data_IF_508647205904
#
_entry.id   IF_508647205904
#
_cell.length_a   1.000
_cell.length_b   1.000
_cell.length_c   1.000
_cell.angle_alpha   90.00
_cell.angle_beta   90.00
_cell.angle_gamma   90.00
#
_symmetry.space_group_name_H-M   'P 1'
#
loop_
_entity.id
_entity.type
_entity.pdbx_description
1 polymer ?
#
# COMPACT_ATOMS: atom_id res chain seq x y z
N UNK A 1 30.55 -7.39 24.07
CA UNK A 1 29.21 -6.73 23.83
C UNK A 1 29.25 -5.58 23.52
N UNK A 2 29.86 -4.68 24.09
CA UNK A 2 29.47 -2.63 24.02
C UNK A 2 30.59 -2.37 22.73
N UNK A 3 31.96 -3.22 22.87
CA UNK A 3 32.81 -2.96 21.98
C UNK A 3 32.80 -3.53 20.08
N UNK A 4 31.62 -4.79 20.05
CA UNK A 4 31.00 -5.30 19.35
C UNK A 4 30.10 -4.73 18.42
N UNK A 5 29.28 -3.80 19.24
CA UNK A 5 27.91 -3.46 18.81
C UNK A 5 28.26 -2.09 18.15
N UNK A 6 29.56 -1.77 18.50
CA UNK A 6 30.33 -0.08 18.11
C UNK A 6 30.64 -0.41 16.86
N UNK A 7 31.14 -1.81 16.76
CA UNK A 7 32.09 -2.56 15.65
C UNK A 7 30.83 -2.40 14.04
N UNK A 8 29.90 -2.74 14.77
CA UNK A 8 28.25 -3.52 13.59
C UNK A 8 27.89 -2.03 13.27
N UNK A 9 27.91 -0.80 14.09
CA UNK A 9 27.50 0.14 13.84
C UNK A 9 28.31 0.87 12.66
N UNK A 10 29.66 0.94 13.17
CA UNK A 10 30.40 1.67 11.85
C UNK A 10 30.50 1.22 10.54
N UNK A 11 30.80 -0.18 11.03
CA UNK A 11 30.86 -0.74 9.53
C UNK A 11 29.38 -0.90 8.85
N UNK A 12 28.24 -0.88 9.38
CA UNK A 12 26.66 -0.39 8.61
C UNK A 12 26.78 0.55 8.26
N UNK A 13 27.30 1.92 9.25
CA UNK A 13 27.34 3.65 8.87
C UNK A 13 28.37 3.84 7.20
N UNK A 14 29.26 3.18 7.31
CA UNK A 14 30.37 3.64 6.51
C UNK A 14 30.07 2.74 4.83
N UNK A 15 29.29 1.77 5.15
CA UNK A 15 29.14 0.89 4.03
C UNK A 15 27.43 1.97 3.16
N UNK A 16 26.75 1.74 3.91
CA UNK A 16 25.55 2.86 3.94
C UNK A 16 25.75 4.09 3.05
N UNK A 17 26.74 5.01 3.80
CA UNK A 17 27.58 6.54 2.78
C UNK A 17 27.63 6.30 1.58
N UNK A 18 28.64 4.87 0.78
CA UNK A 18 28.49 4.68 -0.26
C UNK A 18 27.89 4.30 -1.10
N UNK A 19 26.64 3.55 -0.89
CA UNK A 19 25.30 2.45 -1.53
C UNK A 19 24.24 2.87 -1.13
N UNK A 20 23.76 4.33 -0.71
CA UNK A 20 22.60 4.13 -0.53
C UNK A 20 21.97 4.80 -1.98
N UNK A 21 20.58 4.76 -1.87
CA UNK A 21 19.81 5.14 -3.48
C UNK A 21 19.53 6.02 -3.40
N UNK A 22 19.45 7.21 -3.84
CA UNK A 22 18.99 8.60 -3.83
C UNK A 22 17.24 8.57 -3.90
N UNK A 23 16.53 8.59 -3.04
CA UNK A 23 15.35 8.74 -2.93
C UNK A 23 14.87 9.92 -2.31
N UNK A 24 13.54 10.59 -3.55
CA UNK A 24 13.00 11.77 -3.33
C UNK A 24 12.94 12.34 -1.82
N UNK A 25 12.01 11.66 -1.16
CA UNK A 25 12.07 12.08 0.52
C UNK A 25 13.05 11.48 1.61
N UNK A 26 14.21 11.11 1.08
CA UNK A 26 15.72 11.13 1.81
C UNK A 26 16.09 12.66 1.24
N UNK A 27 16.24 13.44 0.69
CA UNK A 27 16.40 15.38 0.61
C UNK A 27 16.01 15.94 1.83
N UNK A 28 15.04 15.58 2.60
CA UNK A 28 14.36 16.41 3.16
C UNK A 28 14.24 16.14 4.66
N UNK A 29 13.96 16.67 5.69
CA UNK A 29 13.38 16.67 6.97
C UNK A 29 12.25 16.98 7.40
N UNK A 30 11.82 17.22 6.29
CA UNK A 30 9.98 17.74 6.62
C UNK A 30 8.96 16.66 7.21
N UNK A 31 8.37 16.39 8.36
CA UNK A 31 7.78 15.23 8.53
C UNK A 31 6.79 14.94 7.50
N UNK A 32 6.08 15.66 7.27
CA UNK A 32 4.76 15.83 6.26
C UNK A 32 5.16 14.66 4.86
N UNK A 33 6.65 15.34 3.98
CA UNK A 33 7.02 14.54 3.10
C UNK A 33 7.59 13.63 3.35
N UNK A 34 7.99 12.83 4.45
CA UNK A 34 8.83 11.62 5.69
C UNK A 34 7.69 10.58 5.50
N UNK A 35 6.36 11.86 6.28
CA UNK A 35 5.16 10.64 6.23
C UNK A 35 4.59 9.86 5.57
N UNK A 36 4.26 10.61 4.49
CA UNK A 36 3.71 10.40 2.92
C UNK A 36 4.44 9.26 2.32
N UNK A 37 5.96 9.43 2.14
CA UNK A 37 7.07 8.54 2.00
C UNK A 37 6.44 7.00 2.88
N UNK A 38 6.53 6.87 4.44
CA UNK A 38 6.83 5.62 4.83
C UNK A 38 5.03 4.90 4.97
N UNK A 39 4.38 5.69 4.62
CA UNK A 39 3.07 5.26 4.65
C UNK A 39 2.97 4.96 3.50
N UNK A 40 3.38 5.44 1.80
CA UNK A 40 3.42 4.26 0.91
C UNK A 40 4.12 3.68 0.73
N UNK A 41 5.09 3.46 1.44
CA UNK A 41 5.82 2.05 1.49
C UNK A 41 5.69 0.97 2.14
N UNK A 42 4.42 1.20 2.87
CA UNK A 42 4.12 0.49 3.74
C UNK A 42 3.44 -1.13 2.43
N UNK A 43 3.94 -2.04 2.54
CA UNK A 43 3.29 -3.28 1.57
C UNK A 43 3.86 -2.86 0.22
N UNK A 44 4.51 -1.80 -0.37
CA UNK A 44 4.72 -1.61 -1.70
C UNK A 44 5.96 -0.87 -1.97
N UNK A 45 6.50 -1.60 -3.26
CA UNK A 45 8.18 -1.19 -3.58
C UNK A 45 8.11 -0.38 -3.79
N UNK A 46 9.36 0.36 -2.80
CA UNK A 46 10.34 1.65 -3.66
C UNK A 46 10.12 2.10 -5.25
N UNK A 47 10.19 1.27 -5.80
CA UNK A 47 10.13 1.49 -7.56
C UNK A 47 8.68 2.07 -7.67
N UNK A 48 7.89 1.39 -7.51
CA UNK A 48 6.26 1.47 -7.41
C UNK A 48 6.11 2.87 -6.38
N UNK A 49 6.90 3.03 -5.35
CA UNK A 49 6.23 4.49 -4.78
C UNK A 49 6.38 5.57 -5.38
N UNK A 50 7.84 5.65 -5.85
CA UNK A 50 8.75 7.19 -6.35
C UNK A 50 7.31 7.70 -7.35
N UNK A 51 6.81 6.90 -8.62
CA UNK A 51 6.24 8.34 -9.50
C UNK A 51 4.44 8.94 -8.28
N UNK A 52 4.21 7.75 -7.58
CA UNK A 52 2.79 8.18 -6.52
C UNK A 52 3.09 8.83 -5.74
N UNK A 53 4.49 8.63 -5.36
CA UNK A 53 4.90 10.06 -4.10
C UNK A 53 5.22 11.23 -4.89
N UNK A 54 5.76 11.42 -6.12
CA UNK A 54 6.33 13.11 -7.16
C UNK A 54 4.60 13.53 -7.27
N UNK A 55 4.05 12.14 -8.05
CA UNK A 55 2.18 13.15 -7.80
C UNK A 55 1.50 13.65 -7.24
N UNK A 56 1.77 12.98 -5.77
CA UNK A 56 0.98 12.90 -4.45
C UNK A 56 1.96 14.99 -4.28
N UNK A 57 3.05 15.01 -4.26
CA UNK A 57 3.50 16.15 -3.56
C UNK A 57 3.02 17.41 -4.38
N UNK A 58 3.18 17.25 -5.84
CA UNK A 58 2.12 18.04 -7.17
C UNK A 58 0.80 18.47 -6.26
N UNK A 59 -0.06 17.57 -6.08
CA UNK A 59 -1.64 17.67 -5.89
C UNK A 59 -1.34 18.16 -3.94
N UNK A 60 -0.57 17.69 -3.35
CA UNK A 60 -0.52 17.99 -1.88
C UNK A 60 0.36 18.20 -1.37
N UNK A 61 1.31 19.29 -1.34
CA UNK A 61 2.74 19.94 -1.51
C UNK A 61 2.20 19.92 0.22
N UNK A 62 1.90 20.43 0.88
CA UNK A 62 1.97 20.70 2.21
C UNK A 62 0.69 19.53 2.90
N UNK A 63 0.51 19.91 4.17
CA UNK A 63 -0.18 19.53 5.50
C UNK A 63 -1.61 19.63 5.30
N UNK A 64 -1.52 20.94 5.01
CA UNK A 64 -2.88 21.75 4.72
C UNK A 64 -3.37 21.88 3.28
N UNK A 65 -3.08 21.21 2.01
CA UNK A 65 -3.37 21.04 1.33
C UNK A 65 -4.36 19.73 1.48
N UNK A 66 -3.55 18.61 1.70
CA UNK A 66 -4.24 17.48 2.23
C UNK A 66 -5.41 17.21 3.08
N UNK A 67 -5.53 18.31 4.07
CA UNK A 67 -6.02 18.38 5.04
C UNK A 67 -7.98 18.71 4.86
N UNK A 68 -7.88 19.68 3.57
CA UNK A 68 -8.63 20.72 2.72
C UNK A 68 -9.10 19.73 1.68
N UNK A 69 -8.53 19.00 1.30
CA UNK A 69 -8.71 17.90 -0.16
C UNK A 69 -10.34 17.24 0.49
N UNK A 70 -10.92 17.03 -0.49
CA UNK A 70 -11.61 15.90 -0.40
C UNK A 70 -11.72 14.51 -0.51
N UNK A 71 -12.02 13.55 0.03
CA UNK A 71 -12.27 12.25 0.18
C UNK A 71 -11.65 11.65 -1.08
N UNK A 72 -12.55 11.91 -2.18
CA UNK A 72 -12.54 11.55 -3.19
C UNK A 72 -11.13 12.12 -4.27
N UNK A 73 -10.71 13.02 -3.98
CA UNK A 73 -9.69 13.34 -4.28
C UNK A 73 -8.47 12.81 -3.61
N UNK A 74 -8.07 12.43 -3.23
CA UNK A 74 -7.36 11.49 -2.05
C UNK A 74 -6.98 10.19 -2.39
N UNK A 75 -8.19 9.99 -2.70
CA UNK A 75 -8.28 8.45 -2.45
C UNK A 75 -7.61 7.90 -4.37
N UNK A 76 -8.28 9.28 -5.11
CA UNK A 76 -8.04 9.51 -6.74
C UNK A 76 -6.48 9.40 -7.01
N UNK A 77 -6.06 10.17 -5.81
CA UNK A 77 -4.25 10.40 -6.25
C UNK A 77 -3.47 9.23 -5.53
N UNK A 78 -4.05 8.33 -5.05
CA UNK A 78 -3.73 6.96 -4.07
C UNK A 78 -3.83 5.57 -5.13
N UNK A 79 -5.06 6.44 -6.39
CA UNK A 79 -5.70 5.07 -7.45
C UNK A 79 -4.31 3.96 -8.15
N UNK A 80 -4.45 2.70 -7.61
CA UNK A 80 -3.45 1.74 -8.44
C UNK A 80 -2.40 1.02 -7.25
N UNK A 81 -2.01 2.10 -5.72
CA UNK A 81 -0.97 1.93 -4.67
C UNK A 81 -1.62 0.43 -3.86
N UNK A 82 -3.16 0.35 -3.66
CA UNK A 82 -4.04 -0.75 -2.79
C UNK A 82 -3.85 -0.36 -1.77
N UNK A 83 -4.59 -1.09 -0.33
CA UNK A 83 -4.48 -0.75 0.71
C UNK A 83 -4.93 0.78 1.07
N UNK A 84 -6.04 1.21 0.42
CA UNK A 84 -6.66 2.72 0.13
C UNK A 84 -7.27 3.15 2.01
N UNK A 85 -7.25 1.93 2.71
CA UNK A 85 -7.21 2.40 4.29
C UNK A 85 -6.16 3.20 4.74
N UNK A 86 -4.33 3.30 4.35
CA UNK A 86 -3.70 3.85 4.16
C UNK A 86 -4.05 5.56 3.59
N UNK A 87 -4.17 5.70 2.35
CA UNK A 87 -5.15 7.44 2.57
C UNK A 87 -6.29 7.81 2.83
N UNK A 88 -7.13 6.92 3.37
CA UNK A 88 -8.11 7.29 4.52
C UNK A 88 -7.33 7.95 5.88
N UNK A 89 -6.57 7.33 6.52
CA UNK A 89 -5.67 7.79 7.51
C UNK A 89 -4.88 8.82 7.18
N UNK A 90 -4.26 8.89 6.40
CA UNK A 90 -3.28 10.12 5.70
C UNK A 90 -4.20 11.13 5.73
N UNK A 91 -5.37 11.38 5.53
CA UNK A 91 -6.57 12.48 5.13
C UNK A 91 -6.98 12.52 6.33
N UNK A 92 -7.74 11.42 7.14
CA UNK A 92 -7.84 11.76 8.43
C UNK A 92 -7.12 12.31 9.31
N UNK A 93 -5.57 11.38 10.02
CA UNK A 93 -4.25 12.28 10.72
C UNK A 93 -4.21 13.63 9.77
N UNK A 94 -3.93 13.74 8.89
CA UNK A 94 -3.83 15.51 8.09
C UNK A 94 -4.64 16.36 9.02
N UNK A 95 -6.02 15.99 9.36
CA UNK A 95 -6.91 17.24 9.89
C UNK A 95 -6.97 17.13 11.36
N UNK A 96 -6.19 15.87 11.65
CA UNK A 96 -6.46 15.69 13.45
C UNK A 96 -4.89 16.88 13.79
N UNK A 97 -3.72 16.73 12.47
CA UNK A 97 -2.71 17.15 13.39
C UNK A 97 -3.00 18.83 13.15
N UNK A 98 -3.96 19.11 11.80
CA UNK A 98 -4.51 20.84 11.63
C UNK A 98 -5.25 21.51 13.10
N UNK A 99 -6.13 20.47 13.44
CA UNK A 99 -7.04 20.67 14.37
C UNK A 99 -6.40 20.81 15.66
N UNK A 100 -5.65 19.91 15.97
CA UNK A 100 -5.18 19.57 17.69
C UNK A 100 -3.72 19.99 18.20
N UNK A 101 -2.74 19.77 16.75
CA UNK A 101 -1.52 20.09 16.76
C UNK A 101 -1.16 21.53 16.44
N UNK A 102 -2.35 22.37 15.86
CA UNK A 102 -1.80 23.77 15.08
C UNK A 102 -0.57 23.27 13.60
N UNK A 103 -1.02 22.34 12.88
CA UNK A 103 -0.80 21.78 11.64
C UNK A 103 0.93 21.61 12.27
N UNK A 104 1.22 21.11 13.34
CA UNK A 104 2.98 20.89 13.62
C UNK A 104 2.67 19.20 13.98
N UNK A 105 4.00 18.74 13.22
CA UNK A 105 4.09 17.13 13.95
C UNK A 105 4.09 16.96 15.18
N UNK A 106 3.92 16.27 15.91
CA UNK A 106 4.29 16.25 17.53
C UNK A 106 5.59 15.23 17.27
N UNK A 107 6.61 15.46 18.09
CA UNK A 107 7.97 14.65 18.46
C UNK A 107 7.86 13.91 19.55
N UNK A 108 7.08 13.69 19.75
CA UNK A 108 6.25 12.47 20.84
C UNK A 108 5.60 11.51 20.65
N UNK A 109 6.20 9.98 21.23
CA UNK A 109 5.90 8.83 20.72
C UNK A 109 4.70 8.83 20.45
N UNK A 110 4.12 8.28 21.85
CA UNK A 110 2.51 8.52 22.40
C UNK A 110 1.63 9.53 21.53
N UNK A 111 2.17 10.41 21.27
CA UNK A 111 0.99 11.14 20.07
C UNK A 111 0.72 11.18 19.15
N UNK A 112 2.26 10.79 18.38
CA UNK A 112 1.94 10.54 17.04
C UNK A 112 0.95 8.93 16.97
N UNK A 113 1.36 8.00 17.85
CA UNK A 113 0.55 7.10 18.00
C UNK A 113 -0.57 6.68 17.66
N UNK A 114 -1.19 7.76 18.60
CA UNK A 114 -2.61 8.04 18.33
C UNK A 114 -3.28 8.11 17.24
N UNK A 115 -2.39 8.89 15.51
CA UNK A 115 -2.89 9.05 14.73
C UNK A 115 -3.13 7.88 14.17
N UNK A 116 -4.61 8.06 13.35
CA UNK A 116 -5.05 6.60 12.12
C UNK A 116 -3.90 6.79 11.49
N UNK A 117 -3.54 5.26 11.41
CA UNK A 117 -2.32 4.67 10.41
C UNK A 117 -0.70 4.81 10.80
N UNK A 118 -0.62 5.62 12.06
CA UNK A 118 0.79 4.91 12.72
C UNK A 118 0.67 4.24 13.73
N UNK A 119 1.76 3.23 13.03
CA UNK A 119 1.47 1.84 14.03
C UNK A 119 2.67 2.06 14.58
N UNK A 120 3.58 1.47 15.21
CA UNK A 120 4.77 1.06 15.97
C UNK A 120 5.66 1.56 15.37
N UNK A 121 6.32 1.24 13.93
CA UNK A 121 6.76 1.25 13.28
C UNK A 121 6.97 2.54 12.15
N UNK A 122 5.75 3.11 12.07
CA UNK A 122 5.77 4.29 11.21
C UNK A 122 6.24 5.43 11.95
N UNK A 123 5.43 5.19 13.14
CA UNK A 123 5.75 6.34 14.55
C UNK A 123 7.45 6.46 14.35
N UNK A 124 8.19 5.38 14.52
CA UNK A 124 9.58 5.39 15.08
C UNK A 124 10.30 6.23 13.89
N UNK A 125 9.85 5.64 12.74
CA UNK A 125 10.63 6.16 11.43
C UNK A 125 10.17 7.65 11.41
N UNK A 126 9.20 8.30 11.52
CA UNK A 126 8.82 9.44 11.45
C UNK A 126 9.76 10.10 12.81
N UNK A 127 9.93 9.71 13.60
CA UNK A 127 10.66 10.36 14.77
C UNK A 127 12.26 10.60 14.29
N UNK A 128 12.51 8.67 13.72
CA UNK A 128 14.13 8.72 13.46
C UNK A 128 13.73 9.78 12.34
N UNK A 129 13.88 10.20 10.94
CA UNK A 129 13.80 10.36 9.98
C UNK A 129 13.63 11.98 9.72
N UNK A 130 12.72 12.76 10.55
CA UNK A 130 12.25 13.99 10.87
C UNK A 130 13.23 14.56 12.02
N UNK A 131 12.85 14.24 13.12
CA UNK A 131 13.56 14.92 13.74
C UNK A 131 14.62 14.53 14.54
N UNK A 132 15.17 13.24 14.04
CA UNK A 132 16.72 12.52 14.52
C UNK A 132 16.69 11.41 15.54
N UNK A 133 15.46 11.64 16.48
CA UNK A 133 15.42 10.87 17.69
C UNK A 133 15.71 9.05 17.29
N UNK A 134 16.26 9.05 18.93
CA UNK A 134 16.54 7.44 19.12
C UNK A 134 15.98 6.84 19.02
N UNK A 135 15.03 6.25 17.75
CA UNK A 135 13.78 5.65 17.95
C UNK A 135 13.92 4.26 16.96
N UNK A 136 14.25 2.83 17.13
CA UNK A 136 14.45 2.29 16.33
C UNK A 136 13.09 1.50 15.59
N UNK A 137 13.67 1.18 14.27
CA UNK A 137 12.66 1.13 13.38
C UNK A 137 12.50 0.00 12.83
N UNK A 138 11.73 -0.76 13.04
CA UNK A 138 11.48 -2.15 12.60
C UNK A 138 10.37 -2.57 12.11
N UNK A 139 10.62 -2.68 10.81
CA UNK A 139 10.32 -2.82 9.20
C UNK A 139 10.46 -3.99 8.53
N UNK A 140 10.00 -4.74 7.57
CA UNK A 140 9.93 -5.69 7.18
C UNK A 140 11.82 -6.56 6.61
N UNK A 141 12.08 -5.43 6.38
CA UNK A 141 13.62 -6.00 5.64
C UNK A 141 14.53 -5.69 7.16
N UNK A 142 14.48 -4.71 7.88
CA UNK A 142 14.94 -5.04 9.53
C UNK A 142 15.04 -6.46 9.94
N UNK A 143 13.49 -6.43 10.05
CA UNK A 143 13.31 -7.48 10.87
C UNK A 143 13.72 -8.96 9.73
N UNK A 144 13.98 -8.87 8.47
CA UNK A 144 14.68 -10.18 7.95
C UNK A 144 16.05 -10.05 8.22
N UNK A 145 16.97 -8.83 8.54
CA UNK A 145 18.11 -8.61 8.34
C UNK A 145 18.54 -9.68 10.30
N UNK A 146 17.74 -8.65 10.85
CA UNK A 146 18.10 -9.35 12.44
C UNK A 146 17.96 -10.82 12.48
N UNK A 147 16.54 -11.41 11.78
CA UNK A 147 16.62 -12.83 11.93
C UNK A 147 17.69 -13.67 11.72
N UNK A 148 18.37 -13.27 10.51
CA UNK A 148 19.91 -13.82 10.07
C UNK A 148 21.04 -13.55 10.88
N UNK A 149 20.70 -12.18 11.19
CA UNK A 149 21.82 -11.47 12.14
C UNK A 149 21.97 -12.30 13.61
N UNK A 150 20.64 -12.85 14.18
CA UNK A 150 20.80 -13.39 15.30
C UNK A 150 20.29 -15.16 15.59
N UNK A 151 20.43 -15.81 14.06
CA UNK A 151 20.07 -17.03 13.98
C UNK A 151 18.61 -17.60 14.23
N UNK A 152 17.70 -16.70 14.36
CA UNK A 152 16.48 -16.88 14.90
C UNK A 152 15.94 -18.23 14.10
N UNK A 153 15.90 -19.54 13.89
CA UNK A 153 15.10 -20.30 13.14
C UNK A 153 14.25 -20.98 14.12
N UNK A 154 13.17 -21.59 13.38
CA UNK A 154 11.99 -22.26 14.01
C UNK A 154 11.09 -21.16 14.49
N UNK A 155 11.83 -20.13 14.34
CA UNK A 155 10.51 -18.87 15.07
C UNK A 155 9.95 -18.20 13.83
N UNK A 156 8.35 -18.55 13.94
CA UNK A 156 7.81 -18.19 12.70
C UNK A 156 7.71 -16.51 12.67
N UNK A 157 7.38 -16.49 13.77
CA UNK A 157 7.02 -14.79 14.58
C UNK A 157 7.41 -14.09 15.36
N UNK A 158 8.69 -14.27 15.75
CA UNK A 158 10.16 -13.62 17.20
C UNK A 158 8.85 -12.37 17.40
N UNK A 159 8.53 -12.32 18.65
CA UNK A 159 8.09 -10.92 19.07
C UNK A 159 8.98 -9.57 18.79
N UNK A 160 8.15 -8.59 19.06
CA UNK A 160 8.81 -7.11 18.51
C UNK A 160 9.89 -7.13 19.54
N UNK A 161 9.92 -7.14 20.89
CA UNK A 161 10.78 -7.12 21.63
C UNK A 161 11.98 -7.79 21.65
N UNK A 162 12.05 -9.28 21.13
CA UNK A 162 13.72 -9.50 20.99
C UNK A 162 14.39 -8.74 19.90
N UNK A 163 13.72 -8.19 18.87
CA UNK A 163 14.50 -7.35 17.84
C UNK A 163 14.45 -5.87 18.38
N UNK A 164 13.68 -5.09 19.49
CA UNK A 164 13.91 -4.18 19.70
C UNK A 164 14.86 -3.90 20.95
N UNK A 165 15.17 -5.45 21.86
CA UNK A 165 16.21 -5.48 22.36
C UNK A 165 17.56 -5.41 22.10
N UNK A 166 17.94 -5.75 20.78
CA UNK A 166 19.30 -6.08 20.07
C UNK A 166 19.15 -5.04 19.24
N UNK A 167 17.71 -4.21 19.14
CA UNK A 167 18.59 -3.00 17.78
C UNK A 167 18.49 -1.72 18.67
N UNK A 168 17.82 -1.20 19.96
CA UNK A 168 17.70 -0.55 20.74
C UNK A 168 19.41 -0.07 21.10
N UNK A 169 20.03 -0.61 21.70
CA UNK A 169 21.62 -0.37 22.00
C UNK A 169 22.33 -0.47 20.94
N UNK A 170 22.24 -0.16 19.86
CA UNK A 170 22.77 0.04 18.45
C UNK A 170 22.46 1.40 18.31
N UNK A 171 21.20 1.95 18.57
CA UNK A 171 20.70 2.97 17.80
C UNK A 171 21.43 4.05 18.42
N UNK A 172 22.24 5.23 17.68
CA UNK A 172 23.26 6.30 17.87
C UNK A 172 21.69 7.54 18.51
N UNK A 173 22.74 7.80 19.57
CA UNK A 173 21.79 9.04 19.76
C UNK A 173 21.93 10.54 19.00
N UNK A 174 22.90 10.37 18.46
CA UNK A 174 22.76 11.51 17.27
C UNK A 174 22.98 10.94 15.46
N UNK A 175 22.51 11.16 15.12
CA UNK A 175 22.44 10.69 13.66
C UNK A 175 21.25 9.08 13.44
N UNK A 176 20.56 9.25 14.32
CA UNK A 176 19.87 7.55 14.71
C UNK A 176 19.12 7.51 13.19
N UNK A 177 18.75 8.37 12.26
CA UNK A 177 18.09 8.53 11.05
C UNK A 177 19.03 7.86 9.93
N UNK A 178 20.11 8.19 10.23
CA UNK A 178 21.62 7.55 9.00
C UNK A 178 21.81 5.69 9.48
N UNK A 179 21.05 5.56 10.88
CA UNK A 179 21.72 4.12 11.71
C UNK A 179 20.48 3.40 11.04
N UNK A 180 18.99 4.12 11.17
CA UNK A 180 17.68 2.72 10.84
C UNK A 180 17.67 3.09 9.25
N UNK A 181 18.10 4.28 8.61
CA UNK A 181 18.38 4.37 6.93
C UNK A 181 19.22 3.13 6.42
N UNK A 182 20.19 2.58 7.14
CA UNK A 182 21.31 1.57 6.60
C UNK A 182 21.24 0.45 7.21
N UNK A 183 20.17 0.28 8.09
CA UNK A 183 19.51 -1.25 8.70
C UNK A 183 18.32 -1.59 6.99
N UNK A 184 17.56 -0.70 7.17
CA UNK A 184 16.65 -1.00 5.93
C UNK A 184 17.07 -1.01 4.47
N UNK A 185 18.07 -0.43 4.07
CA UNK A 185 19.32 0.11 3.06
C UNK A 185 19.76 -1.26 2.79
N UNK A 186 20.35 -2.53 4.03
CA UNK A 186 21.06 -3.55 3.55
C UNK A 186 19.73 -4.64 3.33
N UNK A 187 19.06 -4.52 4.05
CA UNK A 187 17.59 -4.99 3.93
C UNK A 187 17.10 -5.07 2.71
N UNK A 188 17.58 -3.79 2.07
CA UNK A 188 16.53 -3.67 0.46
C UNK A 188 17.69 -4.09 -0.52
N UNK A 189 19.14 -4.17 -0.24
CA UNK A 189 20.45 -4.31 -1.22
C UNK A 189 20.93 -5.32 -1.05
N UNK A 190 21.20 -6.27 -0.21
CA UNK A 190 21.91 -6.90 0.28
C UNK A 190 21.85 -8.21 0.74
N UNK A 191 20.81 -7.91 1.86
CA UNK A 191 20.55 -8.91 2.67
C UNK A 191 18.76 -9.59 2.18
N UNK A 192 18.76 -9.29 1.19
CA UNK A 192 17.42 -9.83 0.30
C UNK A 192 16.57 -11.74 0.74
N UNK A 193 15.54 -11.24 0.29
CA UNK A 193 14.51 -12.16 0.78
C UNK A 193 15.23 -13.84 0.72
N UNK A 194 15.57 -13.53 -1.04
CA UNK A 194 16.29 -14.85 -2.00
C UNK A 194 17.44 -14.36 -2.03
N UNK A 195 18.72 -15.48 -2.50
CA UNK A 195 20.01 -15.19 -2.83
C UNK A 195 20.58 -14.29 -2.18
N UNK A 196 20.64 -13.82 -0.83
CA UNK A 196 21.59 -12.83 0.13
C UNK A 196 22.93 -12.60 -0.64
N UNK A 197 23.70 -11.46 -1.07
CA UNK A 197 24.46 -11.14 -1.04
C UNK A 197 25.35 -11.37 -0.40
N UNK A 198 25.73 -11.98 0.62
CA UNK A 198 26.54 -11.84 1.87
C UNK A 198 28.00 -11.38 1.66
N UNK A 199 28.35 -11.38 0.94
CA UNK A 199 29.92 -11.32 0.46
C UNK A 199 30.32 -9.85 0.18
N UNK A 200 29.29 -9.43 -0.30
CA UNK A 200 29.07 -7.54 -0.13
C UNK A 200 28.36 -7.23 1.49
N UNK A 201 27.76 -7.77 2.24
CA UNK A 201 27.82 -8.08 3.55
C UNK A 201 28.61 -6.45 4.18
N UNK A 202 28.26 -5.95 4.85
CA UNK A 202 29.55 -4.99 5.93
C UNK A 202 29.53 -5.29 7.42
N UNK A 203 28.37 -6.21 7.57
CA UNK A 203 28.17 -6.99 8.68
C UNK A 203 28.28 -8.40 8.71
N UNK A 204 28.91 -8.90 7.65
CA UNK A 204 29.02 -10.56 7.87
C UNK A 204 29.43 -11.37 9.14
N UNK A 205 30.67 -10.73 9.38
CA UNK A 205 31.40 -11.08 10.57
C UNK A 205 30.12 -11.36 12.17
N UNK A 206 29.30 -10.21 12.35
CA UNK A 206 28.58 -10.51 13.19
C UNK A 206 27.63 -11.23 12.62
N UNK A 207 27.02 -11.92 11.59
CA UNK A 207 25.82 -13.00 11.24
C UNK A 207 26.36 -13.84 11.01
N UNK A 208 25.02 -14.46 12.82
CA UNK A 208 25.37 -16.00 12.90
C UNK A 208 24.54 -17.01 12.01
N UNK A 209 24.09 -16.32 11.30
CA UNK A 209 23.19 -17.52 10.70
C UNK A 209 24.17 -17.88 9.00
N UNK A 210 25.21 -16.68 8.52
CA UNK A 210 25.90 -16.49 7.61
C UNK A 210 27.36 -17.55 7.93
N UNK A 211 27.48 -17.67 9.23
CA UNK A 211 28.58 -18.30 10.22
C UNK A 211 27.94 -19.87 10.31
N UNK A 212 26.91 -19.70 10.05
CA UNK A 212 26.17 -21.43 9.95
C UNK A 212 25.90 -21.71 8.57
N UNK A 213 26.20 -20.90 7.64
CA UNK A 213 25.54 -21.32 6.29
C UNK A 213 24.27 -21.64 6.58
N UNK A 214 23.38 -21.13 7.22
CA UNK A 214 21.92 -20.66 7.33
C UNK A 214 21.42 -19.27 6.78
N UNK A 215 21.87 -18.69 6.04
CA UNK A 215 21.22 -17.59 5.48
C UNK A 215 19.88 -17.36 4.62
N UNK A 216 19.86 -18.86 3.76
CA UNK A 216 18.98 -19.20 2.70
C UNK A 216 17.75 -19.41 3.52
N UNK A 217 18.41 -20.64 4.24
CA UNK A 217 16.55 -20.99 4.92
C UNK A 217 16.08 -20.30 5.93
N UNK A 218 16.81 -18.66 6.78
CA UNK A 218 16.17 -17.89 7.38
C UNK A 218 16.07 -16.83 7.06
N UNK A 219 14.64 -16.39 7.01
CA UNK A 219 13.48 -16.64 7.58
C UNK A 219 13.05 -17.91 6.66
N UNK A 220 12.30 -18.79 7.55
CA UNK A 220 11.22 -19.79 6.88
C UNK A 220 10.47 -19.35 6.00
N UNK A 221 10.82 -19.48 4.96
CA UNK A 221 9.39 -19.07 3.64
C UNK A 221 8.04 -19.52 4.02
N UNK A 222 7.51 -18.24 4.18
CA UNK A 222 5.67 -18.49 4.34
C UNK A 222 5.24 -18.32 3.29
N UNK A 223 4.66 -20.12 3.01
CA UNK A 223 3.51 -20.15 2.22
C UNK A 223 2.40 -19.37 1.96
N UNK A 224 2.10 -18.85 0.81
CA UNK A 224 0.89 -17.95 0.22
C UNK A 224 -0.03 -18.67 -0.07
N UNK A 225 -0.98 -19.06 0.42
CA UNK A 225 -2.35 -19.92 -0.50
C UNK A 225 -3.01 -18.65 -0.60
N UNK A 226 -2.97 -18.58 -2.01
CA UNK A 226 -4.15 -17.32 -2.96
C UNK A 226 -5.54 -18.10 -3.05
N UNK A 227 -6.74 -17.69 -2.13
CA UNK A 227 -8.17 -17.41 -2.88
C UNK A 227 -8.30 -17.23 -4.23
N UNK A 228 -8.75 -17.99 -5.16
CA UNK A 228 -9.24 -17.45 -6.34
C UNK A 228 -10.72 -17.27 -6.34
N UNK A 229 -10.98 -15.41 -6.42
CA UNK A 229 -12.14 -15.38 -6.39
C UNK A 229 -12.54 -14.98 -8.07
N UNK A 230 -13.87 -15.50 -8.33
CA UNK A 230 -14.36 -15.15 -10.03
C UNK A 230 -15.38 -13.55 -9.97
N UNK A 231 -15.87 -12.96 -10.30
CA UNK A 231 -16.75 -11.56 -10.21
C UNK A 231 -17.43 -11.78 -11.58
N UNK A 232 -18.51 -11.17 -11.43
CA UNK A 232 -18.70 -10.76 -12.70
C UNK A 232 -19.26 -8.96 -12.62
N UNK A 233 -19.33 -8.32 -14.36
CA UNK A 233 -19.10 -6.73 -13.94
C UNK A 233 -20.48 -6.41 -14.83
N UNK A 234 -21.00 -5.67 -14.54
CA UNK A 234 -22.18 -5.17 -15.54
C UNK A 234 -21.78 -3.61 -15.99
N UNK A 235 -21.30 -3.45 -17.44
CA UNK A 235 -21.52 -2.63 -18.05
C UNK A 235 -22.53 -1.92 -18.92
N UNK A 236 -23.20 -1.33 -18.08
CA UNK A 236 -24.79 -0.96 -17.84
C UNK A 236 -24.33 0.69 -18.56
N UNK A 237 -24.93 0.87 -19.96
CA UNK A 237 -24.66 2.29 -21.13
C UNK A 237 -26.25 3.07 -21.25
N UNK A 238 -26.07 4.12 -20.97
CA UNK A 238 -27.02 4.76 -21.28
C UNK A 238 -26.63 5.54 -21.22
N UNK A 239 -27.21 6.70 -23.05
CA UNK A 239 -27.02 7.88 -23.86
C UNK A 239 -25.48 7.91 -23.41
N UNK A 240 -24.49 7.57 -23.73
CA UNK A 240 -23.13 6.93 -24.23
C UNK A 240 -22.62 7.44 -22.66
N UNK A 241 -23.22 6.87 -21.23
CA UNK A 241 -22.51 7.37 -20.13
C UNK A 241 -22.21 5.83 -19.53
N UNK A 242 -22.20 5.62 -18.42
CA UNK A 242 -22.00 4.28 -17.81
C UNK A 242 -22.19 4.73 -16.57
N UNK A 243 -23.23 3.26 -15.92
CA UNK A 243 -23.62 3.47 -14.59
C UNK A 243 -22.50 3.37 -14.02
N UNK A 244 -22.14 3.83 -12.48
CA UNK A 244 -21.50 3.75 -11.49
C UNK A 244 -22.13 3.84 -10.09
N UNK A 245 -21.49 2.83 -9.22
CA UNK A 245 -22.00 2.63 -7.78
C UNK A 245 -20.43 3.01 -6.83
N UNK A 246 -20.84 3.73 -5.80
CA UNK A 246 -19.71 4.07 -5.09
C UNK A 246 -20.17 2.78 -3.79
N UNK A 247 -18.82 2.11 -3.26
CA UNK A 247 -19.16 1.17 -2.22
C UNK A 247 -19.41 1.98 -0.79
N UNK A 248 -20.10 0.90 0.15
CA UNK A 248 -19.70 1.58 1.02
C UNK A 248 -18.77 2.34 2.13
N UNK A 249 -19.08 2.47 2.77
CA UNK A 249 -17.77 3.16 3.65
C UNK A 249 -16.85 2.34 5.05
N UNK A 250 -17.66 1.53 5.02
CA UNK A 250 -16.85 -0.41 5.62
C UNK A 250 -16.63 -1.34 4.63
N UNK A 251 -15.75 -1.32 4.94
CA UNK A 251 -15.58 -3.20 4.32
C UNK A 251 -14.09 -2.72 3.50
N UNK A 252 -14.00 -4.02 2.78
CA UNK A 252 -12.94 -4.35 1.75
C UNK A 252 -12.96 -2.88 0.38
N UNK A 253 -12.42 -2.02 -0.16
CA UNK A 253 -12.60 -0.67 -1.00
C UNK A 253 -13.24 -0.36 -1.14
N UNK A 254 -13.69 -0.42 0.88
CA UNK A 254 -14.67 1.33 1.09
C UNK A 254 -14.30 2.69 0.28
N UNK A 255 -15.34 3.26 0.12
CA UNK A 255 -15.39 4.72 -0.58
C UNK A 255 -15.24 4.88 -1.89
N UNK A 256 -14.15 3.70 -3.10
CA UNK A 256 -14.10 3.82 -3.53
C UNK A 256 -15.81 3.27 -4.67
N UNK A 257 -15.13 3.92 -6.18
CA UNK A 257 -16.55 3.64 -7.21
C UNK A 257 -15.95 2.45 -8.28
N UNK A 258 -17.43 1.55 -8.35
CA UNK A 258 -17.19 0.50 -9.03
C UNK A 258 -18.20 0.30 -10.29
N UNK A 259 -18.16 -0.63 -11.00
CA UNK A 259 -19.37 -0.97 -11.92
C UNK A 259 -20.03 -1.92 -10.72
N UNK A 260 -21.27 -2.22 -10.97
CA UNK A 260 -22.02 -2.70 -10.61
C UNK A 260 -22.09 -4.43 -11.16
N UNK A 261 -21.97 -5.11 -9.92
CA UNK A 261 -21.85 -6.51 -10.14
C UNK A 261 -20.90 -6.82 -9.17
N UNK A 262 -20.72 -8.53 -8.93
CA UNK A 262 -20.16 -9.16 -7.56
C UNK A 262 -19.30 -10.34 -7.95
N UNK A 263 -19.95 -11.09 -6.75
CA UNK A 263 -18.73 -12.52 -6.38
C UNK A 263 -19.85 -13.68 -7.32
N UNK A 264 -19.70 -14.50 -8.38
CA UNK A 264 -20.19 -15.61 -8.88
C UNK A 264 -20.34 -16.76 -7.78
N UNK A 265 -21.39 -17.44 -7.48
CA UNK A 265 -21.29 -18.48 -6.59
C UNK A 265 -20.91 -19.41 -7.29
N UNK A 266 -20.34 -20.92 -6.60
CA UNK A 266 -20.05 -21.85 -6.87
C UNK A 266 -20.78 -22.72 -7.73
N UNK A 267 -22.25 -22.36 -7.18
CA UNK A 267 -23.33 -23.61 -7.95
C UNK A 267 -24.02 -22.37 -9.34
N UNK A 268 -23.36 -21.35 -9.53
CA UNK A 268 -24.00 -20.51 -10.39
C UNK A 268 -22.96 -20.39 -11.54
N UNK A 269 -23.83 -20.10 -13.02
CA UNK A 269 -22.92 -19.54 -14.49
C UNK A 269 -23.02 -17.99 -13.82
N UNK A 270 -21.78 -17.56 -15.14
CA UNK A 270 -22.04 -16.55 -15.05
C UNK A 270 -23.09 -15.43 -15.51
N UNK A 271 -23.60 -15.66 -16.31
CA UNK A 271 -25.04 -15.56 -16.46
C UNK A 271 -25.63 -15.36 -15.64
N UNK A 272 -26.34 -16.22 -14.44
CA UNK A 272 -27.02 -16.24 -13.62
C UNK A 272 -26.31 -15.24 -12.43
N UNK A 273 -24.96 -15.04 -12.32
CA UNK A 273 -24.36 -13.95 -11.10
C UNK A 273 -24.59 -12.80 -11.84
N UNK A 274 -24.42 -12.68 -12.96
CA UNK A 274 -24.42 -10.97 -13.67
C UNK A 274 -26.07 -10.46 -13.46
N UNK A 275 -26.82 -11.75 -13.74
CA UNK A 275 -28.45 -11.08 -13.71
C UNK A 275 -28.70 -11.25 -11.98
N UNK A 276 -28.25 -11.81 -11.37
CA UNK A 276 -28.51 -12.11 -9.53
C UNK A 276 -27.94 -10.82 -9.54
N UNK A 277 -26.99 -10.41 -9.18
CA UNK A 277 -26.03 -9.03 -8.58
C UNK A 277 -26.49 -7.80 -9.48
N UNK A 278 -27.15 -7.93 -10.40
CA UNK A 278 -28.09 -6.54 -11.27
C UNK A 278 -29.31 -6.11 -10.84
N UNK A 279 -29.98 -7.24 -10.35
CA UNK A 279 -31.17 -7.52 -9.63
C UNK A 279 -31.07 -7.01 -7.85
N UNK A 280 -30.08 -7.39 -7.31
CA UNK A 280 -29.62 -7.28 -6.08
C UNK A 280 -29.34 -5.80 -5.92
N UNK A 281 -28.73 -5.10 -6.62
CA UNK A 281 -28.04 -4.23 -6.32
C UNK A 281 -28.39 -3.15 -6.78
N UNK A 282 -29.58 -3.08 -8.04
CA UNK A 282 -30.28 -2.41 -9.11
C UNK A 282 -31.61 -2.37 -8.73
N UNK A 283 -32.47 -2.97 -8.76
CA UNK A 283 -34.03 -3.69 -8.54
C UNK A 283 -34.47 -3.58 -9.90
N UNK A 284 -33.23 -4.35 -11.00
CA UNK A 284 -32.92 -3.90 -12.37
C UNK A 284 -33.18 -5.54 -13.17
N UNK A 285 -33.75 -5.59 -14.23
CA UNK A 285 -33.50 -6.63 -14.80
C UNK A 285 -32.92 -6.46 -16.12
N UNK A 286 -32.09 -7.50 -16.98
CA UNK A 286 -31.25 -7.30 -18.00
C UNK A 286 -32.06 -8.05 -18.77
N UNK A 287 -32.26 -7.23 -20.14
CA UNK A 287 -32.58 -7.64 -21.61
C UNK A 287 -31.33 -8.28 -22.33
N UNK A 288 -30.42 -7.80 -22.53
CA UNK A 288 -29.31 -8.45 -23.36
C UNK A 288 -28.15 -8.25 -22.60
N UNK A 289 -27.55 -9.32 -22.28
CA UNK A 289 -25.99 -8.85 -21.61
C UNK A 289 -24.88 -9.65 -23.11
N UNK A 290 -23.78 -9.39 -23.04
CA UNK A 290 -22.29 -9.59 -23.98
C UNK A 290 -21.47 -9.40 -23.53
N UNK A 291 -20.71 -10.67 -22.76
CA UNK A 291 -19.41 -10.79 -22.89
C UNK A 291 -18.50 -9.84 -23.43
N UNK A 292 -17.24 -8.95 -22.67
CA UNK A 292 -16.55 -8.22 -23.25
C UNK A 292 -14.86 -8.71 -23.23
N UNK A 293 -15.01 -8.19 -21.84
CA UNK A 293 -13.26 -8.53 -21.56
C UNK A 293 -13.52 -9.60 -19.97
N UNK A 294 -12.25 -10.40 -19.87
CA UNK A 294 -11.87 -10.82 -18.54
C UNK A 294 -10.35 -10.17 -17.85
N UNK A 295 -10.48 -9.98 -16.84
CA UNK A 295 -9.06 -8.82 -16.29
C UNK A 295 -8.97 -9.63 -15.20
N UNK A 296 -7.65 -9.92 -15.13
CA UNK A 296 -6.59 -10.56 -13.58
C UNK A 296 -6.37 -9.81 -13.08
N UNK A 297 -6.76 -9.61 -11.50
CA UNK A 297 -6.15 -8.81 -10.46
C UNK A 297 -5.42 -9.24 -8.96
N UNK A 298 -4.33 -9.59 -8.61
CA UNK A 298 -3.85 -9.45 -7.17
C UNK A 298 -4.35 -8.79 -6.28
N UNK A 299 -5.16 -9.22 -5.04
CA UNK A 299 -5.34 -8.31 -4.35
C UNK A 299 -5.26 -9.30 -2.77
N UNK A 300 -3.81 -8.55 -1.84
CA UNK A 300 -3.28 -9.77 -0.43
C UNK A 300 -3.32 -11.01 -0.80
N UNK A 301 -4.83 -11.34 -0.49
CA UNK A 301 -4.90 -12.99 -0.49
C UNK A 301 -5.51 -13.97 -1.83
N UNK A 302 -5.90 -12.57 -2.65
CA UNK A 302 -7.19 -12.75 -3.40
C UNK A 302 -6.77 -13.20 -4.45
N UNK A 303 -6.81 -13.72 -5.35
CA UNK A 303 -6.56 -13.74 -7.09
C UNK A 303 -7.96 -13.67 -7.25
N UNK A 304 -8.11 -12.14 -7.89
CA UNK A 304 -9.71 -11.72 -8.30
C UNK A 304 -9.59 -12.18 -9.77
N UNK A 305 -10.66 -12.94 -10.55
CA UNK A 305 -10.69 -12.60 -12.28
C UNK A 305 -12.23 -11.38 -12.16
N UNK A 306 -12.35 -10.49 -12.86
CA UNK A 306 -13.25 -9.79 -13.42
C UNK A 306 -13.69 -10.33 -14.36
N UNK A 307 -15.15 -10.66 -14.32
CA UNK A 307 -16.10 -10.95 -15.91
C UNK A 307 -16.47 -9.65 -16.80
N UNK A 308 -16.35 -8.83 -17.29
CA UNK A 308 -17.30 -7.85 -17.90
C UNK A 308 -17.77 -8.09 -19.12
N UNK A 309 -19.46 -7.71 -19.02
CA UNK A 309 -20.53 -7.85 -19.57
C UNK A 309 -20.98 -6.40 -19.99
N UNK A 310 -20.69 -6.09 -21.10
CA UNK A 310 -21.99 -5.11 -21.63
C UNK A 310 -23.59 -5.66 -21.70
N UNK A 311 -24.03 -4.74 -20.42
CA UNK A 311 -25.35 -4.94 -20.04
C UNK A 311 -26.53 -4.08 -20.63
N UNK A 312 -27.62 -3.91 -21.94
CA UNK A 312 -28.91 -3.08 -21.75
C UNK A 312 -30.01 -3.77 -20.39
N UNK A 313 -30.52 -2.44 -20.04
CA UNK A 313 -31.45 -3.06 -18.91
C UNK A 313 -33.40 -3.25 -19.62
N UNK A 314 -33.41 -3.75 -19.37
CA UNK A 314 -35.24 -3.86 -19.44
C UNK A 314 -36.26 -2.38 -19.04
N UNK A 315 -35.53 -2.00 -18.41
CA UNK A 315 -36.07 -0.30 -17.64
C UNK A 315 -34.52 0.66 -16.94
N UNK A 316 -34.67 1.40 -17.26
CA UNK A 316 -33.59 2.53 -16.12
C UNK A 316 -34.24 2.93 -14.73
N UNK A 317 -33.42 2.21 -14.20
CA UNK A 317 -33.74 2.18 -12.64
C UNK A 317 -33.42 3.40 -12.00
N UNK A 318 -34.83 3.54 -10.84
CA UNK A 318 -34.42 4.36 -10.21
C UNK A 318 -33.79 4.27 -9.22
N UNK A 319 -32.74 5.51 -9.52
CA UNK A 319 -31.45 5.37 -8.07
C UNK A 319 -31.34 6.15 -7.72
N UNK A 320 -30.75 6.02 -6.26
CA UNK A 320 -30.22 7.04 -5.49
C UNK A 320 -28.72 7.70 -5.78
N UNK A 321 -29.21 9.34 -5.97
CA UNK A 321 -28.19 9.95 -6.18
C UNK A 321 -26.96 9.84 -5.30
N UNK A 322 -26.80 9.76 -4.16
CA UNK A 322 -25.64 9.88 -3.31
C UNK A 322 -24.94 8.61 -3.40
N UNK A 323 -25.44 7.38 -4.17
CA UNK A 323 -24.77 6.20 -4.17
C UNK A 323 -24.39 5.90 -5.83
N UNK A 324 -24.95 6.12 -6.62
CA UNK A 324 -25.19 5.96 -7.90
C UNK A 324 -24.80 7.27 -9.06
N UNK A 325 -24.18 7.00 -9.97
CA UNK A 325 -23.97 8.05 -11.04
C UNK A 325 -24.11 7.07 -12.29
N UNK A 326 -24.44 8.46 -13.26
CA UNK A 326 -24.08 8.08 -15.09
C UNK A 326 -22.93 9.19 -15.31
N UNK A 327 -21.84 8.19 -16.25
CA UNK A 327 -20.55 9.16 -16.36
C UNK A 327 -20.16 9.07 -17.66
N UNK A 328 -19.84 9.81 -18.19
CA UNK A 328 -19.18 9.40 -19.61
C UNK A 328 -17.98 8.56 -19.51
N UNK A 329 -17.35 7.92 -20.82
CA UNK A 329 -15.92 7.25 -20.47
C UNK A 329 -15.45 8.41 -19.84
N UNK A 330 -15.10 9.13 -20.54
CA UNK A 330 -13.62 10.33 -19.97
C UNK A 330 -14.12 10.85 -18.70
N UNK A 331 -15.53 10.96 -17.82
CA UNK A 331 -15.85 11.08 -17.04
C UNK A 331 -15.66 10.25 -15.78
N UNK A 332 -15.67 9.36 -16.07
CA UNK A 332 -14.36 8.22 -14.96
C UNK A 332 -13.19 8.38 -14.48
N UNK A 333 -12.47 8.53 -15.36
CA UNK A 333 -10.96 9.68 -15.11
C UNK A 333 -11.36 10.55 -13.41
N UNK A 334 -12.34 10.65 -13.37
CA UNK A 334 -12.83 11.25 -12.05
C UNK A 334 -13.11 10.65 -10.58
N UNK A 335 -13.29 9.36 -11.05
CA UNK A 335 -13.73 8.95 -10.07
C UNK A 335 -12.34 7.88 -9.48
N UNK A 336 -12.25 6.86 -7.99
CA UNK A 336 -10.92 6.43 -7.62
C UNK A 336 -11.80 5.01 -7.95
N UNK A 337 -11.08 4.17 -8.62
CA UNK A 337 -12.07 2.60 -8.62
C UNK A 337 -10.77 2.12 -8.35
N UNK A 338 -11.65 0.46 -7.94
CA UNK A 338 -10.39 -0.62 -7.89
C UNK A 338 -9.54 -0.89 -9.16
N UNK A 339 -8.52 -1.09 -8.64
CA UNK A 339 -7.59 -1.78 -9.92
C UNK A 339 -8.03 -2.31 -11.15
N UNK A 340 -8.74 -3.51 -10.38
CA UNK A 340 -9.34 -4.32 -11.44
C UNK A 340 -10.56 -3.24 -12.79
N UNK A 341 -11.45 -2.71 -11.43
CA UNK A 341 -12.33 -2.29 -12.71
C UNK A 341 -11.35 -0.54 -13.12
N UNK A 342 -10.16 -0.13 -12.68
CA UNK A 342 -9.12 0.78 -13.08
C UNK A 342 -9.12 0.19 -14.93
N UNK A 343 -8.77 -1.33 -14.89
CA UNK A 343 -8.32 -2.18 -16.13
C UNK A 343 -9.07 -2.15 -16.71
N UNK A 344 -10.27 -2.69 -16.41
CA UNK A 344 -11.95 -2.49 -17.35
C UNK A 344 -12.09 -0.92 -18.07
N UNK A 345 -11.87 -0.14 -17.36
CA UNK A 345 -11.76 1.19 -17.59
C UNK A 345 -11.08 2.12 -19.17
N UNK A 346 -9.79 1.01 -18.72
CA UNK A 346 -8.55 1.20 -19.72
C UNK A 346 -9.06 1.15 -21.29
N UNK A 347 -9.23 -0.69 -21.09
CA UNK A 347 -10.18 -1.10 -21.99
C UNK A 347 -10.78 -0.68 -22.80
N UNK A 348 -11.80 0.04 -22.13
CA UNK A 348 -13.19 0.38 -22.69
C UNK A 348 -12.63 2.03 -23.41
N UNK A 349 -11.47 2.49 -23.01
CA UNK A 349 -10.99 3.37 -23.78
C UNK A 349 -10.30 3.02 -24.53
N UNK A 350 -9.66 2.21 -24.98
CA UNK A 350 -8.62 1.80 -25.75
C UNK A 350 -9.73 1.08 -27.27
N UNK A 351 -10.57 0.56 -26.96
CA UNK A 351 -11.70 -0.06 -28.06
C UNK A 351 -12.07 0.94 -28.32
N UNK A 352 -12.52 2.36 -27.55
CA UNK A 352 -13.30 3.33 -28.45
C UNK A 352 -12.11 4.20 -29.52
N UNK A 353 -10.97 4.05 -28.88
CA UNK A 353 -9.88 5.02 -29.81
C UNK A 353 -9.34 4.13 -31.18
N UNK A 354 -9.82 2.68 -31.30
CA UNK A 354 -10.06 2.13 -32.52
C UNK A 354 -11.07 1.72 -33.27
N UNK A 355 -12.04 2.94 -32.91
CA UNK A 355 -13.48 2.90 -33.77
C UNK A 355 -13.31 3.92 -33.94
N UNK A 356 -12.75 5.40 -33.42
CA UNK A 356 -12.81 6.79 -34.11
C UNK A 356 -11.28 6.77 -35.00
#
# INVERSE_FOLDING_TARGET
MKKDQTDLRKKLIRWYRRHYRQLPWRKTRDPYKIWIAEVMLQQTTVAAVIPYYLRWMESFPDLRALSRATLQKVLKAWEGLGYYQRAKNLHRSSRIIIKEYQGRFPSDYDQLKKLPGLGSSTTAALLSFAFDLPYPVLEANVRRVLTRVMRLKGRRNPGDDIFLNFLTPLIPQKNSSQFNQAMMELGALVCKPRNPNCLLCPITDHCQAYQAGEQEIIPEPKKRDFQKIEAVIALIQDNGKYLIQKRPSQGLLADLWEFPGGKKKRSESFSQALHREVQEELGARIRESRFLTKVRHAYTQFQVTLYAYECQLEKRPHLEKTRYRWVTLKGLRRYPFPSGNAKIIRFLEEKKSLQT
#
